data_IF_989746387160
#
_entry.id   IF_989746387160
#
_cell.length_a   1.000
_cell.length_b   1.000
_cell.length_c   1.000
_cell.angle_alpha   90.00
_cell.angle_beta   90.00
_cell.angle_gamma   90.00
#
_symmetry.space_group_name_H-M   'P 1'
#
loop_
_entity.id
_entity.type
_entity.pdbx_description
1 polymer ?
#
# COMPACT_ATOMS: atom_id res chain seq x y z
N UNK A 1 2.29 4.52 6.00
CA UNK A 1 3.69 5.55 6.96
C UNK A 1 3.92 6.60 6.70
N UNK A 2 4.34 7.30 7.67
CA UNK A 2 4.58 8.65 8.00
C UNK A 2 4.96 9.25 6.98
N UNK A 3 5.53 9.03 5.86
CA UNK A 3 6.06 9.76 4.75
C UNK A 3 5.36 9.73 3.45
N UNK A 4 4.15 9.10 3.76
CA UNK A 4 3.15 9.04 2.85
C UNK A 4 1.99 9.70 3.10
N UNK A 5 1.79 9.92 3.98
CA UNK A 5 0.62 10.06 4.55
C UNK A 5 -0.21 11.69 3.73
N UNK A 6 0.66 12.38 3.08
CA UNK A 6 0.36 13.60 2.08
C UNK A 6 -0.03 12.82 1.38
N UNK A 7 -0.03 11.94 1.14
CA UNK A 7 -0.54 11.40 -0.56
C UNK A 7 -2.00 10.76 -0.12
N UNK A 8 -2.79 10.90 0.43
CA UNK A 8 -3.90 9.97 0.96
C UNK A 8 -3.91 8.67 0.44
N UNK A 9 -5.13 8.28 0.60
CA UNK A 9 -5.18 6.62 0.42
C UNK A 9 -5.05 6.00 -1.22
N UNK A 10 -5.82 7.12 -2.39
CA UNK A 10 -6.04 6.98 -3.57
C UNK A 10 -4.76 6.42 -3.93
N UNK A 11 -3.96 7.42 -4.10
CA UNK A 11 -2.47 7.80 -4.49
C UNK A 11 -1.60 6.64 -4.25
N UNK A 12 -1.68 6.49 -2.37
CA UNK A 12 -0.65 5.32 -1.85
C UNK A 12 -1.10 4.35 -2.17
N UNK A 13 -2.52 4.10 -2.53
CA UNK A 13 -2.82 2.50 -3.22
C UNK A 13 -2.59 2.32 -4.76
N UNK A 14 -2.05 3.12 -5.50
CA UNK A 14 -1.70 3.78 -6.91
C UNK A 14 0.31 2.99 -7.06
N UNK A 15 0.73 3.97 -5.87
CA UNK A 15 2.14 3.23 -6.00
C UNK A 15 2.23 1.95 -5.13
N UNK A 16 1.29 1.26 -4.08
CA UNK A 16 1.17 0.03 -4.24
C UNK A 16 1.76 -1.00 -5.23
N UNK A 17 0.61 -0.84 -6.33
CA UNK A 17 0.66 -1.89 -7.10
C UNK A 17 1.27 -1.19 -8.63
N UNK A 18 1.68 0.02 -8.80
CA UNK A 18 2.93 0.13 -9.18
C UNK A 18 4.70 -0.11 -8.91
N UNK A 19 4.54 -0.10 -7.62
CA UNK A 19 6.19 -0.35 -7.28
C UNK A 19 6.27 -1.47 -6.34
N UNK A 20 5.48 -1.87 -5.38
CA UNK A 20 5.17 -2.98 -5.04
C UNK A 20 4.12 -4.25 -6.05
N UNK A 21 3.74 -3.77 -6.46
CA UNK A 21 2.98 -4.77 -7.37
C UNK A 21 1.65 -5.84 -6.58
N UNK A 22 1.44 -4.62 -5.16
CA UNK A 22 0.21 -5.27 -4.69
C UNK A 22 -0.91 -4.31 -4.76
N UNK A 23 -2.21 -4.91 -5.39
CA UNK A 23 -3.43 -4.12 -5.32
C UNK A 23 -3.98 -4.04 -4.35
N UNK A 24 -4.19 -3.12 -3.67
CA UNK A 24 -5.45 -2.92 -2.31
C UNK A 24 -6.51 -2.09 -2.54
N UNK A 25 -7.43 -2.11 -1.50
CA UNK A 25 -8.77 -0.96 -1.84
C UNK A 25 -8.27 0.42 -1.12
N UNK A 26 -8.54 1.36 -1.73
CA UNK A 26 -8.25 2.90 -0.87
C UNK A 26 -9.79 3.11 -0.16
N UNK A 27 -8.97 3.42 1.14
CA UNK A 27 -9.89 3.60 2.45
C UNK A 27 -11.17 4.66 1.82
N UNK A 28 -10.70 6.14 1.08
CA UNK A 28 -11.70 6.87 0.59
C UNK A 28 -12.33 6.30 -0.11
N UNK A 29 -12.88 5.22 -0.60
CA UNK A 29 -13.73 4.36 -1.00
C UNK A 29 -14.84 3.58 -0.17
N UNK A 30 -14.81 3.88 1.15
CA UNK A 30 -15.32 3.76 2.14
C UNK A 30 -15.96 4.91 3.14
N UNK A 31 -15.56 5.84 2.36
CA UNK A 31 -15.87 7.39 3.26
C UNK A 31 -14.61 8.42 3.68
N UNK A 32 -14.92 9.63 3.78
CA UNK A 32 -13.91 10.68 3.61
C UNK A 32 -12.90 10.12 5.35
N UNK A 33 -13.37 9.73 6.04
CA UNK A 33 -12.73 9.45 7.36
C UNK A 33 -11.65 8.18 6.99
N UNK A 34 -12.04 7.29 6.19
CA UNK A 34 -10.91 6.03 5.74
C UNK A 34 -9.93 6.55 4.79
N UNK A 35 -9.71 7.89 4.25
CA UNK A 35 -8.11 8.23 3.67
C UNK A 35 -6.86 8.29 4.02
N UNK A 36 -6.81 7.90 5.55
CA UNK A 36 -5.41 7.70 6.06
C UNK A 36 -4.92 6.33 6.00
N UNK A 37 -5.99 5.19 5.13
CA UNK A 37 -6.08 3.96 5.35
C UNK A 37 -6.04 3.26 3.93
N UNK A 38 -5.82 2.11 3.93
CA UNK A 38 -6.42 0.98 2.77
C UNK A 38 -6.20 -0.51 3.19
N UNK A 39 -7.08 -1.09 2.63
CA UNK A 39 -7.85 -2.04 3.11
C UNK A 39 -7.17 -3.27 2.13
N UNK A 40 -6.89 -4.44 2.75
CA UNK A 40 -6.22 -5.85 2.36
C UNK A 40 -7.02 -6.79 2.46
N UNK A 41 -7.51 -8.13 1.23
CA UNK A 41 -8.52 -8.58 1.42
C UNK A 41 -7.21 -10.47 1.72
N UNK A 42 -7.79 -11.04 2.33
CA UNK A 42 -6.87 -12.14 2.51
C UNK A 42 -7.53 -13.58 1.86
N UNK A 43 -7.66 -13.17 0.21
CA UNK A 43 -8.10 -13.93 -0.43
C UNK A 43 -7.19 -14.74 -1.16
N UNK A 44 -5.94 -14.36 -0.66
CA UNK A 44 -4.65 -15.15 -1.81
C UNK A 44 -3.74 -15.95 -0.82
N UNK A 45 -3.16 -17.27 -1.71
CA UNK A 45 -2.75 -18.11 -0.65
C UNK A 45 -1.06 -17.33 0.07
N UNK A 46 -0.87 -18.28 0.75
CA UNK A 46 0.23 -18.21 1.86
C UNK A 46 1.47 -17.57 1.13
N UNK A 47 1.50 -18.32 0.09
CA UNK A 47 3.54 -17.60 -0.93
C UNK A 47 3.00 -16.72 -1.86
N UNK A 48 1.93 -16.10 -2.03
CA UNK A 48 0.99 -15.09 -2.72
C UNK A 48 1.26 -13.97 -1.56
N UNK A 49 0.37 -14.30 -0.50
CA UNK A 49 0.34 -12.93 0.93
C UNK A 49 2.45 -12.75 0.91
N UNK A 50 3.30 -14.19 1.11
CA UNK A 50 4.49 -13.57 1.50
C UNK A 50 5.60 -12.66 0.36
N UNK A 51 4.89 -12.68 -0.60
CA UNK A 51 5.55 -12.21 -1.81
C UNK A 51 5.09 -10.76 -1.68
N UNK A 52 3.67 -9.99 -1.66
CA UNK A 52 3.42 -9.13 -1.53
C UNK A 52 4.13 -8.09 0.03
N UNK A 53 4.11 -8.53 0.85
CA UNK A 53 5.07 -8.58 2.07
C UNK A 53 6.29 -8.10 1.87
N UNK A 54 6.76 -8.58 1.13
CA UNK A 54 8.54 -8.83 0.95
C UNK A 54 8.37 -7.42 -0.30
N UNK A 55 7.53 -7.26 -1.26
CA UNK A 55 7.81 -6.27 -2.37
C UNK A 55 6.93 -5.19 -1.29
N UNK A 56 6.26 -5.32 -0.72
CA UNK A 56 6.14 -4.05 0.13
C UNK A 56 7.15 -3.89 1.19
N UNK A 57 7.54 -3.99 1.42
CA UNK A 57 8.77 -4.34 2.48
C UNK A 57 9.94 -3.57 1.70
N UNK A 58 10.63 -3.73 0.62
CA UNK A 58 11.60 -3.28 -0.11
C UNK A 58 10.74 -1.86 -1.06
N UNK A 59 10.02 -1.55 -1.42
CA UNK A 59 9.64 -0.32 -1.63
C UNK A 59 9.56 0.70 -0.59
N UNK A 60 9.09 0.45 0.69
CA UNK A 60 9.10 1.13 1.58
C UNK A 60 10.58 1.05 2.20
N UNK A 61 11.16 0.63 2.23
CA UNK A 61 12.87 0.28 1.93
C UNK A 61 13.23 1.29 1.12
N UNK A 62 13.07 1.39 -0.14
CA UNK A 62 14.11 2.21 -1.05
C UNK A 62 13.69 3.94 -1.15
N UNK A 63 12.41 3.93 -0.83
CA UNK A 63 11.56 5.42 -0.07
C UNK A 63 12.60 5.96 0.99
N UNK A 64 12.71 5.19 1.43
CA UNK A 64 13.69 6.15 3.01
C UNK A 64 15.27 6.44 2.40
N UNK A 65 15.59 6.13 1.40
CA UNK A 65 16.86 5.99 0.45
C UNK A 65 16.69 7.39 -0.06
N UNK A 66 15.43 8.20 -0.50
CA UNK A 66 15.53 9.38 -1.30
C UNK A 66 15.73 10.62 -0.37
N UNK A 67 15.43 10.34 0.79
CA UNK A 67 15.15 11.78 1.58
C UNK A 67 16.67 12.15 2.44
#
# INVERSE_FOLDING_TARGET
>A
PEQYMHLGSLEFSKRLLEEAKVAVSPGVGFGKYGDTHVRFSLIENEHRTRQAVRNIKKMLKESKTIN
#
